data_IF_230000235226
#
_entry.id   IF_230000235226
#
_cell.length_a   1.000
_cell.length_b   1.000
_cell.length_c   1.000
_cell.angle_alpha   90.00
_cell.angle_beta   90.00
_cell.angle_gamma   90.00
#
_symmetry.space_group_name_H-M   'P 1'
#
loop_
_entity.id
_entity.type
_entity.pdbx_description
1 polymer ?
#
# COMPACT_ATOMS: atom_id res chain seq x y z
N UNK A 1 -20.63 -1.94 -0.28
CA UNK A 1 -19.70 -0.95 0.57
C UNK A 1 -18.34 -1.72 0.97
N UNK A 2 -17.42 -1.51 1.02
CA UNK A 2 -16.08 -1.44 1.70
C UNK A 2 -15.91 -0.35 2.99
N UNK A 3 -14.97 -0.67 3.82
CA UNK A 3 -14.20 0.08 5.24
C UNK A 3 -12.62 0.00 4.80
N UNK A 4 -12.03 1.15 4.84
CA UNK A 4 -10.70 0.82 4.87
C UNK A 4 -10.48 1.92 5.81
N UNK A 5 -9.31 1.89 6.64
CA UNK A 5 -8.94 2.75 7.86
C UNK A 5 -7.66 3.19 7.10
N UNK A 6 -7.04 4.74 7.88
CA UNK A 6 -6.10 5.44 7.42
C UNK A 6 -5.51 4.81 8.45
N UNK A 7 -3.68 4.74 7.74
CA UNK A 7 -2.65 4.71 8.57
C UNK A 7 -1.81 5.86 8.91
N UNK A 8 -2.10 6.63 7.83
CA UNK A 8 -1.23 7.73 7.48
C UNK A 8 -1.06 8.59 8.45
N UNK A 9 0.13 9.55 9.26
CA UNK A 9 0.74 10.26 10.60
C UNK A 9 0.19 11.26 10.07
N UNK A 10 -0.47 12.02 9.43
CA UNK A 10 -1.26 13.35 9.34
C UNK A 10 -2.55 12.91 8.75
N UNK A 11 -3.66 13.67 8.99
CA UNK A 11 -4.76 14.28 8.29
C UNK A 11 -5.07 14.24 7.07
N UNK A 12 -6.01 13.65 5.90
CA UNK A 12 -5.83 13.75 5.07
C UNK A 12 -7.20 13.75 4.39
N UNK A 13 -7.75 15.03 3.33
CA UNK A 13 -8.83 14.90 2.79
C UNK A 13 -8.77 14.25 1.33
N UNK A 14 -10.06 13.50 1.72
CA UNK A 14 -10.53 12.54 0.50
C UNK A 14 -11.88 13.51 -0.30
N UNK A 15 -11.75 13.52 -1.25
CA UNK A 15 -12.20 14.30 -2.48
C UNK A 15 -13.34 13.14 -2.59
N UNK A 16 -13.51 11.78 -3.10
CA UNK A 16 -14.84 11.13 -2.95
C UNK A 16 -15.24 11.00 -1.54
N UNK A 17 -15.12 11.28 -0.42
CA UNK A 17 -15.28 11.35 1.43
C UNK A 17 -16.30 12.58 1.12
N UNK A 18 -16.44 13.56 0.33
CA UNK A 18 -16.91 15.08 0.48
C UNK A 18 -15.95 15.95 0.68
N UNK A 19 -14.42 15.68 0.86
CA UNK A 19 -13.35 16.21 1.22
C UNK A 19 -13.76 16.74 2.71
N UNK A 20 -13.97 15.80 3.26
CA UNK A 20 -13.85 15.93 4.72
C UNK A 20 -12.20 15.52 5.40
N UNK A 21 -11.68 15.92 6.53
CA UNK A 21 -10.24 15.46 6.99
C UNK A 21 -10.63 14.36 7.85
N UNK A 22 -9.94 13.43 7.15
CA UNK A 22 -9.61 11.91 7.79
C UNK A 22 -8.80 12.22 8.61
N UNK A 23 -9.04 11.59 10.19
CA UNK A 23 -7.43 11.58 10.63
C UNK A 23 -7.21 9.82 11.05
N UNK A 24 -5.74 10.02 11.33
CA UNK A 24 -5.29 8.78 11.74
C UNK A 24 -6.44 7.51 12.48
N UNK A 25 -6.15 6.41 12.08
CA UNK A 25 -6.75 5.25 12.43
C UNK A 25 -8.67 5.33 12.23
N UNK A 26 -8.77 6.56 11.07
CA UNK A 26 -10.48 6.70 11.36
C UNK A 26 -10.56 5.46 10.38
N UNK A 27 -11.79 4.87 10.88
CA UNK A 27 -12.57 4.20 9.24
C UNK A 27 -13.21 4.94 8.73
N UNK A 28 -13.35 4.85 7.24
CA UNK A 28 -14.40 5.59 6.20
C UNK A 28 -14.80 4.36 5.33
N UNK A 29 -15.75 4.18 5.42
CA UNK A 29 -17.25 3.36 4.10
C UNK A 29 -16.57 4.27 2.58
N UNK A 30 -16.27 3.66 1.80
CA UNK A 30 -15.84 3.40 0.18
C UNK A 30 -16.81 2.51 -0.79
N UNK A 31 -17.19 3.01 -1.88
CA UNK A 31 -17.42 2.22 -2.52
C UNK A 31 -16.72 0.53 -3.14
N UNK A 32 -17.86 -0.24 -3.27
CA UNK A 32 -16.44 -1.46 -3.64
C UNK A 32 -15.35 -0.84 -4.84
N UNK A 33 -15.73 -0.87 -5.64
CA UNK A 33 -14.64 -0.37 -6.95
C UNK A 33 -13.99 0.12 -6.78
N UNK A 34 -13.88 1.17 -5.51
CA UNK A 34 -12.51 2.51 -5.40
C UNK A 34 -11.46 1.39 -4.55
N UNK A 35 -12.03 0.56 -3.44
CA UNK A 35 -11.40 -0.47 -2.65
C UNK A 35 -9.64 -0.99 -3.01
N UNK A 36 -9.40 -1.36 -4.34
CA UNK A 36 -8.57 -1.68 -4.76
C UNK A 36 -7.71 -0.30 -4.74
N UNK A 37 -7.79 0.62 -5.43
CA UNK A 37 -7.30 1.70 -5.12
C UNK A 37 -6.48 2.23 -3.84
N UNK A 38 -7.24 1.81 -3.15
CA UNK A 38 -7.00 2.35 -1.45
C UNK A 38 -5.86 1.50 -0.43
N UNK A 39 -6.39 0.07 -0.59
CA UNK A 39 -5.50 -0.81 -0.47
C UNK A 39 -4.30 -0.86 -0.72
N UNK A 40 -4.04 -1.14 -1.83
CA UNK A 40 -2.77 -1.11 -3.31
C UNK A 40 -1.65 0.20 -2.41
N UNK A 41 -2.30 0.84 -2.22
CA UNK A 41 -1.17 1.94 -0.87
C UNK A 41 -1.05 1.15 0.18
N UNK A 42 -0.01 0.40 0.42
CA UNK A 42 0.44 -0.30 1.64
C UNK A 42 0.84 1.25 2.24
N UNK A 43 0.71 1.02 3.34
CA UNK A 43 0.99 2.01 4.69
C UNK A 43 0.24 2.97 4.45
N UNK A 44 -0.41 3.39 4.01
CA UNK A 44 -1.43 4.99 3.80
C UNK A 44 -3.00 4.40 4.00
N UNK A 45 -3.53 3.19 3.67
CA UNK A 45 -5.25 2.40 3.85
C UNK A 45 -4.60 1.04 4.22
N UNK A 46 -5.77 0.89 5.21
CA UNK A 46 -6.03 -0.59 5.43
C UNK A 46 -7.23 -0.89 5.33
N UNK A 47 -7.77 -2.60 4.84
CA UNK A 47 -8.97 -3.24 3.89
C UNK A 47 -9.24 -3.72 5.98
N UNK A 48 -10.64 -2.97 6.34
CA UNK A 48 -11.30 -3.26 7.98
C UNK A 48 -12.03 -4.33 7.63
N UNK A 49 -12.92 -3.80 6.68
CA UNK A 49 -14.15 -4.74 5.79
C UNK A 49 -13.76 -4.83 4.46
N UNK A 50 -13.40 -5.80 4.25
CA UNK A 50 -13.43 -6.45 2.15
C UNK A 50 -15.26 -6.62 1.62
N UNK A 51 -15.13 -5.61 0.53
CA UNK A 51 -16.61 -5.86 0.08
C UNK A 51 -16.78 -6.93 -0.33
N UNK A 52 -17.69 -7.15 -0.69
CA UNK A 52 -18.91 -8.92 -0.44
C UNK A 52 -18.22 -9.34 -1.98
N UNK A 53 -17.93 -8.41 -2.85
CA UNK A 53 -17.22 -9.34 -3.95
C UNK A 53 -16.15 -9.64 -3.97
N UNK A 54 -15.35 -9.37 -2.75
CA UNK A 54 -14.20 -9.72 -3.42
C UNK A 54 -14.19 -11.01 -1.72
N UNK A 55 -14.80 -11.15 -1.21
CA UNK A 55 -15.75 -12.31 0.03
C UNK A 55 -16.45 -13.33 -0.96
N UNK A 56 -16.99 -13.10 -2.36
CA UNK A 56 -17.72 -14.29 -3.14
C UNK A 56 -16.46 -14.84 -4.16
N UNK A 57 -15.45 -14.24 -4.44
CA UNK A 57 -14.66 -14.91 -5.73
C UNK A 57 -13.01 -14.84 -5.03
N UNK A 58 -12.66 -14.37 -4.16
CA UNK A 58 -11.64 -15.17 -3.37
C UNK A 58 -11.60 -15.99 -2.06
N UNK A 59 -12.42 -16.87 -2.56
CA UNK A 59 -12.90 -18.47 -1.25
C UNK A 59 -11.48 -18.90 -1.37
N UNK A 60 -11.24 -19.40 -0.25
CA UNK A 60 -9.27 -19.91 -0.35
C UNK A 60 -8.97 -20.78 -1.47
N UNK A 61 -8.45 -20.21 -2.40
CA UNK A 61 -7.85 -21.04 -3.76
C UNK A 61 -6.52 -19.94 -3.81
N UNK A 62 -5.82 -20.09 -3.51
CA UNK A 62 -4.50 -20.24 -3.82
C UNK A 62 -3.53 -18.96 -4.57
N UNK A 63 -3.41 -17.50 -4.63
CA UNK A 63 -2.68 -17.10 -4.67
C UNK A 63 -1.38 -17.39 -3.86
N UNK A 64 -0.79 -18.36 -4.46
CA UNK A 64 0.96 -18.79 -3.77
C UNK A 64 1.75 -17.32 -4.81
N UNK A 65 1.76 -16.03 -3.37
CA UNK A 65 2.84 -15.19 -3.81
C UNK A 65 4.31 -15.79 -3.51
N UNK A 66 4.81 -16.68 -4.29
CA UNK A 66 6.30 -17.14 -3.70
C UNK A 66 7.05 -18.02 -4.96
N UNK A 67 7.78 -17.42 -5.22
CA UNK A 67 9.32 -18.14 -5.46
C UNK A 67 9.07 -18.22 -7.21
N UNK A 68 9.25 -17.42 -7.86
CA UNK A 68 10.34 -16.76 -8.76
C UNK A 68 10.58 -15.12 -9.33
N UNK A 69 11.33 -14.61 -8.79
CA UNK A 69 12.25 -13.55 -9.30
C UNK A 69 13.53 -14.22 -9.81
N UNK A 70 13.92 -14.31 -10.88
CA UNK A 70 15.57 -14.43 -11.35
C UNK A 70 16.42 -13.14 -11.19
N UNK A 71 17.07 -12.90 -10.69
CA UNK A 71 17.77 -11.98 -10.48
C UNK A 71 18.60 -11.90 -11.37
N UNK A 72 18.71 -10.93 -12.59
CA UNK A 72 19.58 -10.83 -13.68
C UNK A 72 19.88 -9.32 -13.79
N UNK A 73 20.69 -8.75 -13.57
CA UNK A 73 21.44 -8.19 -14.45
C UNK A 73 21.96 -6.74 -13.50
N UNK A 74 22.52 -6.03 -12.57
CA UNK A 74 23.68 -4.96 -12.28
C UNK A 74 23.30 -3.99 -13.66
N UNK A 75 23.31 -3.12 -13.55
CA UNK A 75 24.61 -2.09 -13.58
C UNK A 75 25.38 -1.14 -12.63
N UNK A 76 26.71 -0.69 -13.34
CA UNK A 76 27.50 -0.56 -12.28
C UNK A 76 27.84 1.28 -12.76
N UNK A 77 27.38 1.91 -11.74
CA UNK A 77 28.96 2.86 -11.63
C UNK A 77 28.86 4.28 -11.15
N UNK A 78 30.43 4.44 -10.17
CA UNK A 78 31.02 5.49 -9.76
C UNK A 78 31.38 6.12 -8.77
N UNK A 79 31.80 6.20 -7.67
CA UNK A 79 32.90 6.77 -7.38
C UNK A 79 32.14 7.95 -6.03
N UNK A 80 33.14 8.05 -4.45
CA UNK A 80 34.01 9.05 -4.42
C UNK A 80 34.54 8.17 -2.88
N UNK A 81 35.74 8.08 -2.65
CA UNK A 81 37.21 8.91 -2.28
C UNK A 81 37.42 9.10 -0.64
N UNK A 82 38.04 8.57 0.15
CA UNK A 82 38.59 8.74 0.92
C UNK A 82 40.19 8.37 0.82
N UNK A 83 40.97 10.01 1.64
CA UNK A 83 42.58 9.65 1.44
C UNK A 83 42.64 9.58 3.28
N UNK A 84 43.88 8.93 3.49
CA UNK A 84 44.29 9.78 5.14
C UNK A 84 45.37 8.16 4.56
N UNK A 85 46.82 8.80 4.34
CA UNK A 85 47.47 8.93 5.51
C UNK A 85 48.30 8.30 6.68
N UNK A 86 49.53 7.38 5.84
CA UNK A 86 50.24 7.53 7.09
C UNK A 86 51.87 6.70 6.52
N UNK A 87 53.11 7.29 6.52
CA UNK A 87 54.15 6.66 6.32
C UNK A 87 55.14 7.92 4.96
#
# INVERSE_FOLDING_TARGET
>A
MARVRFLGPEPVTVPELGSRAINPDQIVEIPDDRFDGYVCQNGTWAAVEEPAQWRGEQGPETVAFGATVPATAAPKKTASKSAAKEG
#
